data_IF_615521091621
#
_entry.id   IF_615521091621
#
_cell.length_a   1.000
_cell.length_b   1.000
_cell.length_c   1.000
_cell.angle_alpha   90.00
_cell.angle_beta   90.00
_cell.angle_gamma   90.00
#
_symmetry.space_group_name_H-M   'P 1'
#
loop_
_entity.id
_entity.type
_entity.pdbx_description
1 polymer ?
#
# COMPACT_ATOMS: atom_id res chain seq x y z
N UNK A 1 -17.12 6.47 2.61
CA UNK A 1 -16.31 5.72 1.86
C UNK A 1 -14.93 6.12 2.33
N UNK A 2 -14.01 5.57 1.14
CA UNK A 2 -12.27 5.78 1.90
C UNK A 2 -11.58 6.89 1.56
N UNK A 3 -11.31 7.23 1.91
CA UNK A 3 -10.52 8.61 1.80
C UNK A 3 -9.47 8.47 0.61
N UNK A 4 -9.53 9.46 -0.68
CA UNK A 4 -8.64 8.91 -1.86
C UNK A 4 -7.25 9.02 -2.28
N UNK A 5 -6.35 9.20 -2.23
CA UNK A 5 -4.67 9.30 -2.04
C UNK A 5 -4.17 9.42 -3.05
N UNK A 6 -3.78 10.84 -3.77
CA UNK A 6 -3.64 10.93 -5.35
C UNK A 6 -1.66 10.32 -5.18
N UNK A 7 -1.44 9.25 -5.68
CA UNK A 7 0.26 9.18 -5.49
C UNK A 7 0.98 9.32 -6.58
N UNK A 8 0.67 10.51 -7.51
CA UNK A 8 1.40 10.90 -8.44
C UNK A 8 2.09 11.57 -8.30
N UNK A 9 2.25 12.23 -6.79
CA UNK A 9 2.66 13.42 -6.55
C UNK A 9 3.66 12.95 -4.97
N UNK A 10 3.30 11.90 -4.71
CA UNK A 10 3.81 11.77 -3.22
C UNK A 10 5.05 10.15 -2.95
N UNK A 11 6.12 11.03 -2.26
CA UNK A 11 6.89 10.27 -1.98
C UNK A 11 6.92 9.05 -0.83
N UNK A 12 7.59 7.89 -0.81
CA UNK A 12 7.25 7.06 -0.33
C UNK A 12 8.56 6.91 0.66
N UNK A 13 8.99 6.75 1.86
CA UNK A 13 10.24 6.27 2.26
C UNK A 13 10.64 5.01 2.24
N UNK A 14 11.92 4.50 1.41
CA UNK A 14 12.21 2.73 1.17
C UNK A 14 11.57 2.08 2.28
N UNK A 15 12.11 2.54 3.74
CA UNK A 15 11.96 1.75 4.62
C UNK A 15 10.53 1.47 4.98
N UNK A 16 9.69 2.24 4.40
CA UNK A 16 7.97 1.75 4.52
C UNK A 16 8.09 1.36 2.95
N UNK A 17 8.39 1.44 2.12
CA UNK A 17 8.50 -0.20 1.17
C UNK A 17 8.34 -1.29 1.38
N UNK A 18 9.82 -1.55 2.20
CA UNK A 18 10.04 -2.74 2.40
C UNK A 18 9.10 -3.60 3.27
N UNK A 19 8.27 -2.86 3.87
CA UNK A 19 7.53 -3.41 5.23
C UNK A 19 6.19 -4.87 4.27
N UNK A 20 6.00 -4.36 2.87
CA UNK A 20 5.26 -5.63 2.07
C UNK A 20 6.14 -5.94 1.01
N UNK A 21 6.51 -6.78 0.55
CA UNK A 21 6.93 -7.67 -0.67
C UNK A 21 6.21 -7.48 -1.75
N UNK A 22 7.46 -7.11 -2.58
CA UNK A 22 7.04 -6.90 -3.97
C UNK A 22 5.43 -7.71 -4.55
N UNK A 23 5.93 -9.32 -4.26
CA UNK A 23 4.81 -10.20 -4.53
C UNK A 23 3.10 -10.09 -3.76
N UNK A 24 3.14 -9.14 -2.68
CA UNK A 24 2.20 -9.05 -2.16
C UNK A 24 1.30 -7.64 -3.04
N UNK A 25 2.20 -6.90 -2.75
CA UNK A 25 2.12 -5.54 -3.46
C UNK A 25 1.55 -5.46 -4.96
N UNK A 26 2.15 -7.09 -5.90
CA UNK A 26 1.56 -6.91 -6.91
C UNK A 26 0.22 -7.89 -7.17
N UNK A 27 0.56 -8.89 -6.04
CA UNK A 27 -0.88 -9.48 -6.08
C UNK A 27 -1.98 -9.32 -6.11
N UNK A 28 -1.99 -8.00 -4.75
CA UNK A 28 -3.03 -7.49 -4.25
C UNK A 28 -3.50 -6.18 -4.90
N UNK A 29 -2.47 -5.26 -5.96
CA UNK A 29 -2.40 -4.02 -5.99
C UNK A 29 -2.65 -2.92 -4.81
N UNK A 30 -1.76 -2.95 -4.17
CA UNK A 30 -1.56 -2.38 -2.98
C UNK A 30 -0.52 -1.37 -2.84
N UNK A 31 -0.10 -0.58 -2.36
CA UNK A 31 0.94 -0.09 -1.85
C UNK A 31 1.15 0.68 -0.47
N UNK A 32 2.49 0.02 0.25
CA UNK A 32 2.56 1.21 0.99
C UNK A 32 2.95 2.33 1.44
N UNK A 33 1.96 3.62 2.04
CA UNK A 33 2.52 4.97 2.15
C UNK A 33 3.03 5.60 3.15
N UNK A 34 2.46 5.09 4.79
CA UNK A 34 3.17 5.90 5.38
C UNK A 34 2.93 4.89 6.77
N UNK A 35 3.47 5.03 8.12
CA UNK A 35 3.55 4.26 9.29
C UNK A 35 4.00 4.90 10.29
N UNK A 36 2.72 5.26 11.33
CA UNK A 36 3.03 6.00 12.40
C UNK A 36 3.04 5.18 13.60
N UNK A 37 3.57 4.44 14.63
CA UNK A 37 3.47 3.44 15.70
C UNK A 37 3.42 2.35 15.02
N UNK A 38 2.32 1.77 15.32
CA UNK A 38 1.76 0.32 14.58
C UNK A 38 0.52 0.34 13.42
N UNK A 39 0.20 1.57 13.09
CA UNK A 39 -0.17 2.09 12.20
C UNK A 39 0.43 2.04 10.95
N UNK A 40 0.06 1.15 9.59
CA UNK A 40 0.32 1.33 8.61
C UNK A 40 -1.17 1.75 7.72
N UNK A 41 -0.73 2.82 6.63
CA UNK A 41 -1.14 3.34 5.37
C UNK A 41 -0.92 3.02 4.60
N UNK A 42 -1.92 2.61 3.61
CA UNK A 42 -1.73 1.54 2.40
C UNK A 42 -2.80 2.30 1.56
N UNK A 43 -2.44 2.38 0.25
CA UNK A 43 -2.73 2.96 -1.24
C UNK A 43 -3.48 1.80 -1.91
N UNK A 44 -4.79 1.43 -1.98
CA UNK A 44 -5.19 0.11 -3.12
C UNK A 44 -6.46 0.34 -3.62
N UNK A 45 -6.60 -0.09 -5.16
CA UNK A 45 -7.31 0.05 -5.67
C UNK A 45 -9.04 -0.28 -5.15
N UNK A 46 -8.97 -1.84 -4.45
CA UNK A 46 -10.28 -2.18 -4.15
C UNK A 46 -10.13 -2.21 -2.62
N UNK A 47 -10.87 -0.90 -1.57
CA UNK A 47 -10.56 -1.22 -0.39
C UNK A 47 -11.13 -2.27 0.82
N UNK A 48 -12.12 -2.59 -0.25
CA UNK A 48 -12.84 -3.83 0.48
C UNK A 48 -12.98 -4.64 0.14
N UNK A 49 -11.43 -5.33 -0.18
CA UNK A 49 -10.64 -6.71 -0.41
C UNK A 49 -10.31 -6.81 0.89
N UNK A 50 -10.81 -7.61 1.69
CA UNK A 50 -10.84 -7.79 3.28
C UNK A 50 -9.47 -9.17 3.30
N UNK A 51 -9.25 -9.73 2.70
CA UNK A 51 -8.09 -10.83 2.34
C UNK A 51 -6.57 -10.03 2.25
N UNK A 52 -6.79 -8.75 1.30
CA UNK A 52 -5.47 -8.34 1.22
C UNK A 52 -5.01 -7.55 2.65
N UNK A 53 -6.15 -7.08 3.42
CA UNK A 53 -5.58 -6.25 4.53
C UNK A 53 -5.28 -6.97 5.51
N UNK A 54 -5.99 -8.11 5.53
CA UNK A 54 -5.24 -9.20 6.74
C UNK A 54 -4.44 -9.47 6.31
N UNK A 55 -3.97 -9.94 4.79
CA UNK A 55 -2.36 -10.42 4.75
C UNK A 55 -1.62 -9.88 4.95
N UNK A 56 -1.41 -8.51 4.91
CA UNK A 56 -0.67 -7.44 5.21
C UNK A 56 -0.66 -6.88 6.32
N UNK A 57 -1.49 -6.92 7.37
CA UNK A 57 -1.58 -7.03 8.66
C UNK A 57 -0.57 -8.18 9.36
N UNK A 58 -1.16 -9.20 8.82
CA UNK A 58 -0.13 -10.56 9.45
C UNK A 58 0.96 -10.30 9.15
N UNK A 59 1.81 -9.73 8.01
CA UNK A 59 2.66 -9.80 7.59
C UNK A 59 3.42 -8.85 8.02
N UNK A 60 3.35 -6.84 8.30
CA UNK A 60 3.66 -6.65 8.79
C UNK A 60 3.78 -6.07 10.83
N UNK A 61 2.15 -6.88 10.77
CA UNK A 61 2.12 -7.11 12.81
C UNK A 61 1.40 -5.58 12.69
N UNK A 62 0.87 -4.57 11.89
CA UNK A 62 0.83 -3.10 12.10
C UNK A 62 -0.96 -3.23 11.89
N UNK A 63 -1.33 -2.36 12.27
CA UNK A 63 -3.06 -1.72 12.12
C UNK A 63 -3.11 -1.48 10.47
N UNK A 64 -3.84 -1.72 9.70
CA UNK A 64 -3.89 -0.96 8.30
C UNK A 64 -4.93 -0.35 8.00
N UNK A 65 -4.42 0.92 7.99
CA UNK A 65 -5.22 2.04 7.65
C UNK A 65 -5.40 2.05 5.62
N UNK A 66 -6.56 2.04 5.49
CA UNK A 66 -6.48 1.96 3.79
C UNK A 66 -6.97 3.47 3.18
N UNK A 67 -6.49 3.89 2.34
CA UNK A 67 -6.59 4.90 1.11
C UNK A 67 -7.09 4.31 -0.20
N UNK A 68 -7.69 5.00 -0.89
CA UNK A 68 -8.11 4.47 -2.68
C UNK A 68 -7.20 5.39 -3.35
N UNK A 69 -6.87 4.39 -4.33
CA UNK A 69 -5.59 4.72 -5.59
C UNK A 69 -6.31 4.22 -6.39
N UNK A 70 -6.37 4.90 -7.85
CA UNK A 70 -6.64 4.12 -9.18
C UNK A 70 -4.94 3.42 -9.13
N UNK A 71 -5.99 2.26 -10.14
CA UNK A 71 -5.61 1.01 -10.29
C UNK A 71 -4.01 1.38 -11.02
N UNK A 72 -4.12 2.06 -12.06
CA UNK A 72 -2.70 2.96 -12.96
C UNK A 72 -2.06 3.41 -11.87
N UNK A 73 -2.62 4.74 -10.96
CA UNK A 73 -1.74 4.88 -9.82
C UNK A 73 -0.66 4.15 -9.07
N UNK A 74 -1.68 3.19 -8.66
CA UNK A 74 -0.88 1.89 -7.73
C UNK A 74 0.29 1.01 -8.83
N UNK A 75 -0.07 0.74 -10.34
CA UNK A 75 0.73 -0.09 -10.79
C UNK A 75 2.28 1.05 -10.86
N UNK A 76 1.87 2.29 -11.16
CA UNK A 76 3.11 3.17 -11.63
C UNK A 76 3.58 2.94 -10.04
N UNK A 77 3.16 3.43 -8.90
CA UNK A 77 3.92 3.33 -7.87
C UNK A 77 4.93 2.02 -7.76
N UNK A 78 4.19 1.30 -7.96
CA UNK A 78 4.69 -0.50 -7.63
C UNK A 78 6.08 -0.60 -8.89
N UNK A 79 6.19 -0.19 -9.66
CA UNK A 79 7.01 -0.19 -11.10
C UNK A 79 8.20 0.69 -10.32
N UNK A 80 7.63 2.15 -9.97
CA UNK A 80 8.54 3.06 -9.32
C UNK A 80 9.73 2.46 -8.34
N UNK A 81 9.05 1.70 -7.07
CA UNK A 81 9.15 1.28 -5.73
C UNK A 81 10.00 0.49 -5.84
N UNK A 82 9.33 -0.66 -6.33
CA UNK A 82 9.71 -2.01 -6.41
C UNK A 82 10.47 -2.46 -7.59
N UNK A 83 11.12 -1.57 -8.38
CA UNK A 83 12.12 -2.19 -9.12
C UNK A 83 12.99 -1.45 -9.54
N UNK A 84 13.84 -1.07 -8.09
CA UNK A 84 14.87 -0.67 -7.53
C UNK A 84 15.63 -1.84 -7.17
#
# INVERSE_FOLDING_TARGET
GFPFLPLTNYEIAREIIKLVPDRVAKQYMIIPVDKIGDNLTVAMSNPLNIQAIEDVEMLTACHVQTFVSTSSDIKNAIEKYYSQ
#
